data_IF_940187468228
#
_entry.id   IF_940187468228
#
_cell.length_a   1.000
_cell.length_b   1.000
_cell.length_c   1.000
_cell.angle_alpha   90.00
_cell.angle_beta   90.00
_cell.angle_gamma   90.00
#
_symmetry.space_group_name_H-M   'P 1'
#
loop_
_entity.id
_entity.type
_entity.pdbx_description
1 polymer ?
#
# COMPACT_ATOMS: atom_id res chain seq x y z
N UNK A 1 -5.43 -23.33 -20.26
CA UNK A 1 -6.31 -22.17 -20.47
C UNK A 1 -5.15 -21.30 -19.62
N UNK A 2 -4.96 -19.85 -19.43
CA UNK A 2 -4.67 -19.22 -18.55
C UNK A 2 -5.52 -19.04 -17.60
N UNK A 3 -5.19 -18.20 -16.40
CA UNK A 3 -5.86 -18.18 -15.46
C UNK A 3 -5.54 -16.51 -15.74
N UNK A 4 -6.59 -15.67 -14.99
CA UNK A 4 -6.69 -14.36 -15.21
C UNK A 4 -6.46 -13.93 -14.32
N UNK A 5 -6.63 -12.26 -13.41
CA UNK A 5 -7.04 -12.07 -12.05
C UNK A 5 -6.70 -10.74 -12.89
N UNK A 6 -7.10 -9.49 -13.27
CA UNK A 6 -6.69 -8.40 -13.70
C UNK A 6 -5.79 -8.14 -14.84
N UNK A 7 -5.46 -9.26 -15.50
CA UNK A 7 -4.37 -8.76 -16.11
C UNK A 7 -4.67 -10.26 -17.10
N UNK A 8 -5.16 -9.82 -18.59
CA UNK A 8 -5.45 -10.43 -19.68
C UNK A 8 -4.18 -10.68 -20.39
N UNK A 9 -3.78 -11.92 -21.24
CA UNK A 9 -2.78 -12.32 -21.94
C UNK A 9 -3.51 -12.14 -23.18
N UNK A 10 -3.33 -12.28 -24.38
CA UNK A 10 -4.03 -11.99 -25.91
C UNK A 10 -3.04 -12.31 -27.15
N UNK A 11 -3.93 -13.08 -28.05
CA UNK A 11 -3.08 -13.31 -28.73
C UNK A 11 -3.20 -12.25 -29.98
N UNK A 12 -2.43 -11.68 -30.80
CA UNK A 12 -2.09 -10.47 -31.83
C UNK A 12 -1.38 -10.71 -32.89
N UNK A 13 -1.64 -10.29 -34.00
CA UNK A 13 -0.63 -10.46 -35.17
C UNK A 13 1.11 -11.17 -34.88
N UNK A 14 1.90 -10.35 -34.41
CA UNK A 14 3.15 -10.60 -34.11
C UNK A 14 3.68 -11.32 -32.29
N UNK A 15 2.38 -10.95 -31.86
CA UNK A 15 2.64 -11.73 -30.63
C UNK A 15 1.85 -13.23 -30.13
N UNK A 16 1.72 -14.18 -30.80
CA UNK A 16 1.43 -15.03 -31.55
C UNK A 16 2.02 -16.44 -30.07
N UNK A 17 1.25 -17.05 -29.42
CA UNK A 17 2.19 -17.55 -28.23
C UNK A 17 1.43 -19.41 -28.15
N UNK A 18 1.97 -20.56 -28.16
CA UNK A 18 1.29 -21.22 -27.78
C UNK A 18 1.53 -22.07 -26.44
N UNK A 19 0.62 -22.25 -25.76
CA UNK A 19 0.86 -23.38 -24.82
C UNK A 19 1.39 -24.23 -24.76
N UNK A 20 2.36 -24.55 -23.43
CA UNK A 20 3.35 -26.04 -23.91
C UNK A 20 3.62 -25.93 -21.80
N UNK A 21 4.10 -27.47 -21.82
CA UNK A 21 4.56 -28.08 -20.22
C UNK A 21 6.08 -27.55 -20.14
N UNK A 22 6.64 -27.24 -19.89
CA UNK A 22 8.44 -27.32 -19.77
C UNK A 22 8.76 -27.38 -18.04
N UNK A 23 9.56 -27.86 -17.84
CA UNK A 23 10.57 -28.52 -16.44
C UNK A 23 9.44 -28.42 -15.32
N UNK A 24 7.92 -29.18 -16.15
CA UNK A 24 6.63 -29.97 -14.79
C UNK A 24 6.09 -28.65 -15.05
N UNK A 25 5.57 -27.29 -15.38
CA UNK A 25 5.20 -25.87 -15.55
C UNK A 25 4.39 -25.87 -16.65
N UNK A 26 3.42 -25.32 -16.53
CA UNK A 26 2.12 -25.26 -17.57
C UNK A 26 2.70 -23.63 -18.15
N UNK A 27 3.12 -23.25 -19.26
CA UNK A 27 3.73 -21.83 -19.68
C UNK A 27 3.05 -21.45 -21.55
N UNK A 28 2.79 -20.17 -21.51
CA UNK A 28 3.40 -19.74 -23.10
C UNK A 28 4.59 -19.33 -23.43
N UNK A 29 4.61 -20.44 -24.73
CA UNK A 29 6.02 -19.49 -25.47
C UNK A 29 5.83 -18.97 -26.78
N UNK A 30 6.61 -17.85 -27.05
CA UNK A 30 6.34 -16.78 -27.72
C UNK A 30 6.91 -17.41 -29.22
N UNK A 31 5.71 -17.35 -29.89
CA UNK A 31 5.72 -18.05 -31.28
C UNK A 31 7.07 -17.38 -32.30
N UNK A 32 7.52 -18.21 -32.94
CA UNK A 32 8.49 -17.16 -34.12
C UNK A 32 7.65 -16.38 -34.59
N UNK A 33 8.28 -15.24 -35.15
CA UNK A 33 7.35 -14.44 -36.18
C UNK A 33 8.84 -14.36 -37.71
N UNK A 34 8.19 -13.93 -38.91
CA UNK A 34 9.13 -13.97 -39.82
C UNK A 34 9.96 -12.29 -39.97
N UNK A 35 9.76 -11.53 -39.36
CA UNK A 35 10.65 -10.69 -38.86
C UNK A 35 11.36 -10.65 -37.89
N UNK A 36 11.44 -11.48 -36.96
CA UNK A 36 12.66 -11.95 -35.71
C UNK A 36 12.08 -11.73 -34.27
N UNK A 37 11.44 -10.72 -34.37
CA UNK A 37 10.78 -9.98 -33.04
C UNK A 37 9.72 -11.06 -32.73
N UNK A 38 9.96 -11.32 -31.27
CA UNK A 38 8.87 -11.91 -30.54
C UNK A 38 7.78 -11.37 -29.49
N UNK A 39 6.41 -11.57 -29.85
CA UNK A 39 6.42 -10.59 -28.73
C UNK A 39 4.75 -11.70 -27.42
N UNK A 40 4.91 -11.11 -26.69
CA UNK A 40 3.69 -11.41 -25.56
C UNK A 40 2.58 -10.11 -24.74
N UNK A 41 1.70 -9.68 -25.48
CA UNK A 41 0.95 -9.44 -25.38
C UNK A 41 -0.18 -8.77 -23.98
N UNK A 42 -0.11 -7.90 -23.46
CA UNK A 42 -0.55 -8.17 -21.75
C UNK A 42 -1.67 -6.80 -21.84
N UNK A 43 -2.64 -6.84 -21.30
CA UNK A 43 -3.90 -5.83 -21.50
C UNK A 43 -4.25 -5.67 -19.73
N UNK A 44 -4.36 -4.68 -19.30
CA UNK A 44 -4.39 -4.56 -17.11
C UNK A 44 -5.79 -4.25 -17.70
N UNK A 45 -6.79 -4.39 -16.14
CA UNK A 45 -7.81 -4.20 -15.76
C UNK A 45 -7.77 -2.96 -15.28
N UNK A 46 -8.87 -1.81 -16.10
CA UNK A 46 -9.09 -0.47 -15.70
C UNK A 46 -9.07 -0.25 -14.03
N UNK A 47 -9.61 -0.85 -13.24
CA UNK A 47 -9.25 -1.06 -12.12
C UNK A 47 -8.02 -0.79 -11.41
N UNK A 48 -6.66 -1.42 -11.98
CA UNK A 48 -5.88 -1.57 -11.76
C UNK A 48 -5.31 0.00 -11.51
N UNK A 49 -5.81 1.05 -12.27
CA UNK A 49 -5.42 2.58 -12.48
C UNK A 49 -5.46 3.44 -11.25
N UNK A 50 -4.59 3.82 -10.82
CA UNK A 50 -4.54 5.08 -9.95
C UNK A 50 -4.29 6.56 -9.89
N UNK A 51 -3.32 6.50 -11.28
CA UNK A 51 -2.99 7.90 -11.73
C UNK A 51 -2.43 7.55 -13.61
N UNK A 52 -2.84 9.16 -14.18
CA UNK A 52 -3.16 9.13 -15.04
C UNK A 52 -1.19 8.75 -15.74
N UNK A 53 -0.44 8.60 -14.91
CA UNK A 53 1.00 7.77 -15.05
C UNK A 53 1.41 7.17 -13.72
N UNK A 54 2.06 6.61 -14.03
CA UNK A 54 2.12 5.57 -12.45
C UNK A 54 3.67 4.61 -12.59
N UNK A 55 4.35 4.48 -11.56
CA UNK A 55 5.04 3.94 -11.40
C UNK A 55 4.93 2.30 -10.90
N UNK A 56 5.17 1.71 -11.49
CA UNK A 56 4.84 -0.42 -11.07
C UNK A 56 5.89 -1.00 -11.34
N UNK A 57 5.71 -1.80 -10.82
CA UNK A 57 6.81 -3.44 -10.97
C UNK A 57 6.24 -4.36 -11.71
N UNK A 58 6.52 -4.71 -12.28
CA UNK A 58 6.35 -6.48 -13.50
C UNK A 58 7.48 -7.47 -13.09
N UNK A 59 6.56 -8.46 -12.50
CA UNK A 59 7.50 -9.43 -12.24
C UNK A 59 7.03 -10.79 -13.12
N UNK A 60 8.09 -11.10 -13.75
CA UNK A 60 8.17 -12.08 -15.23
C UNK A 60 8.78 -13.63 -14.51
N UNK A 61 8.32 -14.30 -14.57
CA UNK A 61 8.64 -16.10 -14.25
C UNK A 61 8.71 -16.41 -15.81
N UNK A 62 10.17 -16.51 -16.46
CA UNK A 62 10.37 -17.03 -17.37
C UNK A 62 11.29 -18.39 -17.59
N UNK A 63 11.46 -19.51 -18.17
CA UNK A 63 12.38 -20.67 -18.42
C UNK A 63 13.23 -20.09 -19.14
N UNK A 64 14.38 -20.15 -18.73
CA UNK A 64 15.60 -19.20 -19.46
C UNK A 64 16.16 -20.42 -20.28
N UNK A 65 15.53 -19.98 -21.40
CA UNK A 65 15.56 -21.70 -22.37
C UNK A 65 16.70 -21.49 -23.17
N UNK A 66 16.77 -20.08 -24.17
CA UNK A 66 18.29 -20.13 -25.03
C UNK A 66 19.01 -18.59 -24.65
N UNK A 67 20.21 -18.78 -25.21
CA UNK A 67 20.73 -17.15 -25.41
C UNK A 67 20.27 -16.22 -25.88
N UNK A 68 19.86 -14.89 -25.69
CA UNK A 68 19.13 -13.75 -25.98
C UNK A 68 18.99 -12.80 -25.08
N UNK A 69 17.91 -12.20 -24.93
CA UNK A 69 17.36 -11.22 -24.37
C UNK A 69 15.71 -10.68 -24.19
N UNK A 70 15.36 -9.95 -23.57
CA UNK A 70 14.07 -9.74 -23.35
C UNK A 70 13.87 -8.57 -22.24
N UNK A 71 13.25 -7.91 -22.92
CA UNK A 71 12.66 -6.30 -22.35
C UNK A 71 11.19 -6.41 -22.12
N UNK A 72 10.32 -5.45 -21.45
CA UNK A 72 9.25 -4.76 -21.83
C UNK A 72 9.09 -3.40 -22.38
N UNK A 73 8.01 -3.51 -23.49
CA UNK A 73 7.81 -2.03 -24.20
C UNK A 73 6.56 -1.92 -23.60
N UNK A 74 5.74 -0.55 -23.16
CA UNK A 74 4.74 -0.48 -22.26
C UNK A 74 4.34 0.60 -23.16
N UNK A 75 3.12 1.23 -22.74
CA UNK A 75 2.30 1.79 -22.88
C UNK A 75 2.55 3.15 -21.46
N UNK A 76 3.21 4.10 -22.03
CA UNK A 76 4.34 5.17 -21.11
C UNK A 76 4.08 6.76 -21.54
N UNK A 77 4.03 7.34 -20.41
CA UNK A 77 4.34 9.03 -20.80
C UNK A 77 5.47 9.25 -21.37
N UNK A 78 6.45 8.66 -22.03
CA UNK A 78 7.61 8.83 -23.00
C UNK A 78 7.68 9.64 -24.34
N UNK A 79 6.68 10.93 -24.98
CA UNK A 79 6.44 11.50 -25.92
C UNK A 79 7.65 11.17 -26.70
N UNK A 80 8.76 10.92 -26.52
CA UNK A 80 9.80 10.09 -27.65
C UNK A 80 9.75 9.24 -27.75
N UNK A 81 9.23 8.13 -26.89
CA UNK A 81 9.46 6.77 -27.51
C UNK A 81 8.12 6.57 -28.57
N UNK A 82 8.33 5.52 -29.70
CA UNK A 82 7.70 5.19 -30.76
C UNK A 82 5.88 5.52 -30.38
N UNK A 83 4.86 6.09 -31.52
CA UNK A 83 3.52 6.17 -31.57
C UNK A 83 3.61 7.42 -30.25
N UNK A 84 4.46 8.17 -29.96
CA UNK A 84 3.80 9.09 -28.69
C UNK A 84 3.84 8.15 -27.53
N UNK A 85 5.08 7.53 -26.97
CA UNK A 85 4.94 6.94 -26.09
C UNK A 85 3.98 5.39 -25.85
N UNK A 86 3.33 5.26 -26.87
CA UNK A 86 2.94 4.01 -26.50
C UNK A 86 3.88 2.95 -26.64
N UNK A 87 5.13 2.69 -27.19
CA UNK A 87 6.23 1.57 -27.20
C UNK A 87 7.00 2.13 -26.25
N UNK A 88 7.09 2.75 -24.68
CA UNK A 88 8.49 3.04 -24.02
C UNK A 88 8.92 2.05 -23.66
N UNK A 89 10.03 1.62 -23.83
CA UNK A 89 11.13 0.78 -23.44
C UNK A 89 11.00 0.91 -22.01
N UNK A 90 11.32 -0.47 -20.65
CA UNK A 90 11.55 -1.09 -19.51
C UNK A 90 13.16 -0.37 -19.55
N UNK A 91 13.63 0.15 -18.45
CA UNK A 91 15.17 0.54 -18.48
C UNK A 91 16.43 -0.34 -18.63
N UNK A 92 16.04 -1.36 -18.11
CA UNK A 92 16.20 -2.90 -17.73
C UNK A 92 16.03 -3.63 -19.29
N UNK A 93 16.82 -4.33 -19.73
CA UNK A 93 17.08 -5.50 -21.00
C UNK A 93 17.65 -6.50 -20.00
N UNK A 94 17.08 -7.80 -19.89
CA UNK A 94 17.58 -8.68 -18.99
C UNK A 94 18.59 -9.42 -20.70
N UNK A 95 19.30 -10.08 -20.00
CA UNK A 95 20.39 -11.24 -20.75
C UNK A 95 19.77 -12.34 -20.57
N UNK A 96 19.75 -13.57 -21.45
CA UNK A 96 19.02 -14.71 -21.37
C UNK A 96 20.83 -15.79 -21.53
N UNK A 97 20.67 -16.70 -20.40
CA UNK A 97 22.00 -17.35 -20.47
C UNK A 97 21.58 -18.86 -21.16
N UNK A 98 20.32 -19.30 -21.02
CA UNK A 98 20.14 -20.84 -21.54
C UNK A 98 20.43 -21.47 -20.39
N UNK A 99 20.13 -21.27 -19.29
CA UNK A 99 20.67 -22.05 -17.74
C UNK A 99 19.46 -23.22 -17.49
N UNK A 100 18.12 -23.62 -18.78
CA UNK A 100 17.32 -24.26 -18.11
C UNK A 100 16.68 -24.25 -17.18
N UNK A 101 16.43 -23.33 -16.45
CA UNK A 101 15.63 -22.89 -14.92
C UNK A 101 14.85 -21.91 -14.66
N UNK A 102 13.69 -22.35 -14.29
CA UNK A 102 12.97 -21.43 -14.03
C UNK A 102 13.43 -20.19 -13.11
N UNK A 103 13.35 -18.62 -13.65
CA UNK A 103 13.59 -17.96 -13.03
C UNK A 103 12.93 -16.30 -12.70
N UNK A 104 13.04 -15.49 -12.02
CA UNK A 104 11.51 -14.62 -11.55
C UNK A 104 12.78 -13.45 -12.23
N UNK A 105 11.86 -12.44 -12.80
CA UNK A 105 13.01 -11.42 -13.32
C UNK A 105 11.88 -10.22 -12.76
N UNK A 106 12.29 -8.85 -12.62
CA UNK A 106 11.52 -7.84 -11.77
C UNK A 106 12.00 -6.88 -13.00
N UNK A 107 11.24 -5.92 -13.16
CA UNK A 107 10.75 -4.61 -14.31
C UNK A 107 10.38 -3.42 -13.59
N UNK A 108 10.96 -2.59 -13.44
CA UNK A 108 10.36 -1.32 -12.70
C UNK A 108 9.73 -0.01 -14.09
N UNK A 109 8.69 -0.28 -14.33
CA UNK A 109 8.50 0.76 -15.42
C UNK A 109 7.85 2.52 -14.94
N UNK A 110 8.46 3.24 -14.98
CA UNK A 110 8.43 4.96 -14.74
C UNK A 110 7.53 5.43 -16.02
N UNK A 111 6.06 6.39 -15.39
CA UNK A 111 5.47 6.82 -16.15
C UNK A 111 4.56 5.96 -16.95
N UNK A 112 3.90 4.86 -16.42
CA UNK A 112 3.16 3.55 -17.28
C UNK A 112 1.70 4.37 -17.22
N UNK A 113 1.28 4.84 -18.27
CA UNK A 113 -0.05 4.96 -18.88
C UNK A 113 -1.69 4.40 -19.09
N UNK A 114 -1.02 3.45 -19.53
CA UNK A 114 -2.18 1.91 -19.38
C UNK A 114 -3.40 2.39 -20.43
N UNK A 115 -3.29 3.29 -21.18
CA UNK A 115 -4.26 3.32 -21.87
C UNK A 115 -4.99 2.82 -23.64
N UNK A 116 -4.06 1.76 -23.12
CA UNK A 116 -4.36 0.72 -24.46
C UNK A 116 -3.61 0.96 -25.47
N UNK A 117 -2.96 1.93 -25.54
CA UNK A 117 -2.18 2.47 -26.86
C UNK A 117 -1.64 1.67 -27.70
N UNK A 118 -1.34 -0.07 -27.48
CA UNK A 118 -0.10 -0.66 -27.93
C UNK A 118 -1.14 -1.13 -28.80
N UNK A 119 -0.47 -2.25 -29.99
CA UNK A 119 -1.19 -3.02 -30.54
C UNK A 119 -2.23 -4.04 -29.88
N UNK A 120 -3.56 -3.75 -30.53
CA UNK A 120 -4.29 -5.19 -30.08
C UNK A 120 -5.01 -4.61 -28.82
N UNK A 121 -4.83 -3.49 -28.23
CA UNK A 121 -5.46 -2.29 -27.21
C UNK A 121 -4.26 -3.09 -26.10
N UNK A 122 -3.32 -3.87 -26.18
CA UNK A 122 -2.48 -3.81 -24.94
C UNK A 122 -1.90 -2.52 -24.06
N UNK A 123 -1.32 -3.11 -23.04
CA UNK A 123 -0.53 -1.68 -22.11
C UNK A 123 0.70 -1.91 -21.72
N UNK A 124 0.86 -3.28 -22.08
CA UNK A 124 2.54 -3.36 -21.95
C UNK A 124 2.75 -5.03 -23.35
N UNK A 125 4.10 -5.20 -23.58
CA UNK A 125 4.35 -6.38 -24.24
C UNK A 125 5.89 -7.12 -23.65
N UNK A 126 5.82 -8.15 -23.51
CA UNK A 126 7.03 -8.60 -23.63
C UNK A 126 8.09 -8.64 -24.49
N UNK A 127 9.07 -8.20 -25.27
CA UNK A 127 9.59 -7.90 -26.32
C UNK A 127 10.49 -8.85 -26.57
N UNK A 128 10.98 -10.19 -27.09
CA UNK A 128 11.87 -11.10 -26.86
C UNK A 128 12.48 -11.10 -27.85
N UNK A 129 14.11 -11.17 -28.15
CA UNK A 129 15.35 -11.18 -29.06
C UNK A 129 15.98 -12.87 -28.63
N UNK A 130 15.06 -14.00 -28.55
CA UNK A 130 15.85 -15.07 -28.10
C UNK A 130 14.94 -16.49 -28.78
N UNK A 131 15.61 -17.26 -28.87
CA UNK A 131 14.79 -18.70 -29.23
C UNK A 131 14.70 -19.51 -28.41
N UNK A 132 13.06 -19.38 -28.12
CA UNK A 132 12.33 -20.24 -27.49
C UNK A 132 12.72 -19.23 -26.42
N UNK A 133 11.52 -18.95 -25.78
CA UNK A 133 11.12 -18.25 -24.51
C UNK A 133 9.69 -18.38 -23.95
N UNK A 134 9.67 -18.88 -22.64
CA UNK A 134 8.53 -19.39 -21.94
C UNK A 134 8.24 -18.72 -20.50
N UNK A 135 6.96 -18.24 -20.65
CA UNK A 135 6.59 -17.39 -19.41
C UNK A 135 5.61 -18.11 -18.72
N UNK A 136 5.55 -18.64 -17.59
CA UNK A 136 4.23 -19.24 -16.53
C UNK A 136 3.37 -18.22 -15.63
N UNK A 137 4.43 -17.20 -15.76
CA UNK A 137 3.81 -15.93 -14.86
C UNK A 137 3.70 -14.79 -15.15
N UNK A 138 2.99 -13.62 -14.90
CA UNK A 138 3.20 -12.61 -15.20
C UNK A 138 2.41 -12.16 -13.94
N UNK A 139 2.83 -11.21 -13.60
CA UNK A 139 2.81 -10.23 -12.01
C UNK A 139 2.82 -8.74 -11.87
N UNK A 140 1.91 -7.65 -12.37
CA UNK A 140 2.11 -6.03 -11.84
C UNK A 140 1.56 -5.75 -10.70
N UNK A 141 2.82 -5.20 -10.38
CA UNK A 141 2.64 -4.66 -8.55
C UNK A 141 2.70 -3.46 -8.58
N UNK A 142 1.76 -2.95 -7.51
CA UNK A 142 1.62 -1.54 -7.12
C UNK A 142 2.68 -1.22 -6.07
N UNK A 143 3.79 -0.74 -5.92
CA UNK A 143 4.85 -0.68 -4.86
C UNK A 143 4.71 -0.44 -4.09
N UNK A 144 4.02 0.58 -3.47
CA UNK A 144 3.47 0.94 -2.74
C UNK A 144 2.18 0.21 -1.37
N UNK A 145 1.62 -0.99 -2.05
CA UNK A 145 0.50 -2.14 -1.90
C UNK A 145 1.15 -2.59 -1.17
N UNK A 146 0.88 -3.09 0.30
CA UNK A 146 1.68 -4.49 0.90
C UNK A 146 1.34 -5.82 0.37
N UNK A 147 2.07 -6.13 0.08
CA UNK A 147 2.07 -7.58 -1.04
C UNK A 147 0.56 -8.80 0.14
N UNK A 148 0.60 -8.88 1.39
CA UNK A 148 -1.03 -9.01 1.72
C UNK A 148 -2.18 -8.98 0.99
N UNK A 149 -2.01 -7.98 0.12
CA UNK A 149 -3.73 -7.40 -0.53
C UNK A 149 -3.80 -8.65 -1.53
N UNK A 150 -5.16 -8.86 -1.00
CA UNK A 150 -5.96 -9.75 -1.91
C UNK A 150 -5.23 -11.50 -1.83
N UNK A 151 -4.80 -11.46 -1.05
CA UNK A 151 -3.93 -13.13 -0.70
C UNK A 151 -4.48 -13.48 0.29
N UNK A 152 -4.82 -14.72 0.55
CA UNK A 152 -5.18 -15.76 1.35
C UNK A 152 -4.69 -16.07 2.76
N UNK A 153 -4.38 -15.50 4.25
CA UNK A 153 -3.64 -15.78 5.06
C UNK A 153 -4.49 -16.14 6.56
N UNK A 154 -3.80 -16.76 7.42
CA UNK A 154 -4.07 -17.28 8.73
C UNK A 154 -4.17 -16.10 9.30
N UNK A 155 -5.05 -15.06 9.49
CA UNK A 155 -5.11 -14.30 10.08
C UNK A 155 -6.73 -13.38 10.55
N UNK A 156 -6.85 -11.91 11.26
CA UNK A 156 -7.85 -10.58 11.63
C UNK A 156 -7.98 -9.69 10.83
N UNK A 157 -8.43 -9.28 10.27
CA UNK A 157 -8.26 -7.75 9.70
C UNK A 157 -9.53 -6.95 10.92
N UNK A 158 -9.27 -5.49 10.48
CA UNK A 158 -10.03 -4.61 10.97
C UNK A 158 -9.80 -3.51 10.15
N UNK A 159 -11.17 -2.61 9.42
CA UNK A 159 -10.92 -1.52 8.70
C UNK A 159 -11.38 0.11 9.50
N UNK A 160 -11.90 -0.71 10.47
CA UNK A 160 -12.81 0.86 11.77
C UNK A 160 -14.13 1.23 11.05
N UNK A 161 -14.46 0.82 9.93
CA UNK A 161 -15.61 1.48 9.06
C UNK A 161 -16.69 1.16 9.93
N UNK A 162 -17.17 0.25 10.36
CA UNK A 162 -18.19 -0.35 11.65
C UNK A 162 -17.74 0.12 13.09
N UNK A 163 -18.52 -0.04 14.21
CA UNK A 163 -18.86 0.07 15.54
C UNK A 163 -17.28 -1.29 15.76
N UNK A 164 -16.71 -0.74 16.71
CA UNK A 164 -16.15 -1.69 17.09
C UNK A 164 -16.36 -3.26 17.75
N UNK A 165 -15.97 -3.76 17.17
CA UNK A 165 -15.87 -5.36 17.89
C UNK A 165 -16.29 -5.35 19.01
N UNK A 166 -16.71 -6.14 19.80
CA UNK A 166 -16.60 -6.49 21.66
C UNK A 166 -15.14 -7.14 21.76
N UNK A 167 -14.56 -7.63 20.45
CA UNK A 167 -13.19 -8.22 21.22
C UNK A 167 -12.32 -7.45 21.09
N UNK A 168 -12.53 -5.77 20.69
CA UNK A 168 -11.56 -5.18 21.14
C UNK A 168 -11.88 -4.58 22.37
N UNK A 169 -10.61 -4.92 23.50
CA UNK A 169 -10.78 -4.45 24.86
C UNK A 169 -9.93 -3.79 25.28
N UNK A 170 -10.08 -2.39 25.96
CA UNK A 170 -9.35 -1.25 26.06
C UNK A 170 -8.61 -1.65 27.93
N UNK A 171 -7.43 -1.80 27.82
CA UNK A 171 -6.72 -2.41 28.91
C UNK A 171 -6.05 -1.14 29.69
N UNK A 172 -6.37 -0.95 31.36
CA UNK A 172 -5.97 0.29 31.76
C UNK A 172 -7.12 1.64 31.85
N UNK A 173 -6.95 2.72 32.00
CA UNK A 173 -7.57 4.02 32.52
C UNK A 173 -8.19 4.77 30.70
N UNK A 174 -8.18 3.83 29.70
CA UNK A 174 -8.04 3.73 28.48
C UNK A 174 -9.23 3.92 28.06
N UNK A 175 -10.66 3.59 28.07
CA UNK A 175 -12.20 3.42 27.41
C UNK A 175 -12.29 4.14 26.73
N UNK A 176 -11.95 5.76 26.82
CA UNK A 176 -12.56 6.83 26.24
C UNK A 176 -11.32 7.12 25.10
N UNK A 177 -10.47 6.81 25.27
CA UNK A 177 -9.08 6.88 24.37
C UNK A 177 -9.11 6.23 22.56
N UNK A 178 -9.96 5.46 22.36
CA UNK A 178 -10.42 4.82 21.68
C UNK A 178 -11.74 4.77 20.99
N UNK A 179 -11.98 5.73 19.50
CA UNK A 179 -13.12 5.93 18.89
C UNK A 179 -13.25 5.57 17.71
N UNK A 180 -14.08 4.42 17.20
CA UNK A 180 -14.12 4.90 15.87
C UNK A 180 -15.20 5.65 15.23
N UNK A 181 -14.98 6.73 14.38
CA UNK A 181 -15.48 7.45 13.65
C UNK A 181 -15.43 7.89 12.24
N UNK A 182 -15.95 8.13 11.23
CA UNK A 182 -15.73 8.60 9.86
C UNK A 182 -14.94 7.12 9.49
N UNK A 183 -15.01 5.88 9.40
CA UNK A 183 -14.02 5.01 8.59
C UNK A 183 -12.34 4.75 9.38
N UNK A 184 -12.08 5.85 10.59
CA UNK A 184 -11.08 5.38 11.26
C UNK A 184 -11.22 5.17 12.87
N UNK A 185 -10.17 4.06 13.48
CA UNK A 185 -10.08 4.52 14.71
C UNK A 185 -9.25 5.40 15.25
N UNK A 186 -9.92 6.60 16.15
CA UNK A 186 -9.13 7.63 16.58
C UNK A 186 -8.43 7.49 17.45
N UNK A 187 -7.28 7.33 18.10
CA UNK A 187 -6.41 7.44 19.31
C UNK A 187 -6.14 8.65 19.88
N UNK A 188 -6.43 8.55 20.98
CA UNK A 188 -6.22 9.79 22.00
C UNK A 188 -4.85 10.03 22.94
N UNK A 189 -3.88 10.60 22.73
CA UNK A 189 -2.44 9.93 24.07
C UNK A 189 -3.44 11.17 25.34
N UNK A 190 -2.79 10.43 26.92
CA UNK A 190 -3.22 11.09 27.67
C UNK A 190 -2.27 11.03 28.81
N UNK A 191 -1.86 11.77 29.77
CA UNK A 191 -1.24 12.55 30.42
C UNK A 191 -0.88 11.07 31.79
N UNK A 192 -2.17 10.39 31.85
CA UNK A 192 -2.23 9.40 32.53
C UNK A 192 -1.48 7.72 32.20
N UNK A 193 -0.74 7.75 31.64
CA UNK A 193 0.22 6.83 30.98
C UNK A 193 -0.08 6.19 29.93
N UNK A 194 0.33 4.96 29.13
CA UNK A 194 0.24 4.41 27.77
C UNK A 194 -0.98 3.39 28.12
N UNK A 195 -2.05 3.77 27.41
CA UNK A 195 -3.32 2.91 27.35
C UNK A 195 -2.74 1.51 26.30
N UNK A 196 -3.63 0.50 26.41
CA UNK A 196 -4.00 -0.23 24.97
C UNK A 196 -4.92 -1.08 24.53
N UNK A 197 -5.63 -0.90 22.90
CA UNK A 197 -6.76 -1.71 22.87
C UNK A 197 -6.35 -2.56 22.29
N UNK A 198 -6.91 -4.20 23.10
CA UNK A 198 -6.45 -5.42 22.51
C UNK A 198 -7.28 -5.88 22.04
N UNK A 199 -6.85 -6.79 20.87
CA UNK A 199 -8.27 -7.89 20.16
C UNK A 199 -8.14 -9.14 20.96
N UNK A 200 -8.95 -9.16 21.66
CA UNK A 200 -9.31 -10.62 22.67
C UNK A 200 -9.55 -11.63 22.37
N UNK A 201 -9.23 -12.22 20.91
CA UNK A 201 -9.86 -13.35 20.52
C UNK A 201 -8.80 -14.74 20.85
N UNK A 202 -9.21 -15.46 21.58
CA UNK A 202 -8.53 -16.76 22.46
C UNK A 202 -7.59 -17.23 21.78
N UNK A 203 -7.69 -17.28 20.75
CA UNK A 203 -6.97 -18.38 19.51
C UNK A 203 -5.64 -17.14 18.68
N UNK A 204 -5.85 -16.31 19.65
CA UNK A 204 -4.95 -14.43 19.01
C UNK A 204 -3.38 -14.85 19.80
N UNK A 205 -3.29 -15.80 20.67
CA UNK A 205 -2.33 -15.56 21.79
C UNK A 205 -0.74 -15.92 21.19
N UNK A 206 -0.71 -16.63 20.48
CA UNK A 206 0.47 -16.94 20.37
C UNK A 206 1.61 -16.35 20.16
N UNK A 207 2.46 -16.65 20.44
CA UNK A 207 4.12 -15.66 20.57
C UNK A 207 4.66 -15.75 19.37
N UNK A 208 4.28 -16.21 18.20
CA UNK A 208 4.35 -16.28 16.88
C UNK A 208 3.19 -15.23 16.35
N UNK A 209 3.76 -13.72 15.75
CA UNK A 209 2.96 -12.84 15.37
C UNK A 209 3.23 -11.94 14.63
N UNK A 210 2.58 -11.59 13.45
CA UNK A 210 3.07 -10.31 12.55
C UNK A 210 1.88 -9.34 12.43
N UNK A 211 2.01 -8.25 12.90
CA UNK A 211 1.09 -7.14 12.44
C UNK A 211 1.32 -6.09 11.28
N UNK A 212 0.44 -6.12 10.45
CA UNK A 212 0.75 -4.86 9.53
C UNK A 212 -0.90 -3.81 9.90
N UNK A 213 -0.29 -2.42 9.79
CA UNK A 213 -1.69 -1.38 10.68
C UNK A 213 -1.21 -0.06 9.79
N UNK A 214 -1.95 0.51 9.52
CA UNK A 214 -1.94 1.47 8.46
C UNK A 214 -1.91 2.90 9.18
N UNK A 215 -1.57 4.13 9.66
CA UNK A 215 -1.94 5.21 10.88
C UNK A 215 -1.26 6.24 10.28
N UNK A 216 -1.95 7.22 10.81
CA UNK A 216 -1.23 8.92 10.61
C UNK A 216 -1.47 9.46 11.89
N UNK A 217 -0.77 10.27 11.97
CA UNK A 217 -0.89 11.31 13.60
C UNK A 217 -1.25 12.75 12.87
N UNK A 218 -2.60 13.02 13.55
CA UNK A 218 -3.05 14.40 13.38
C UNK A 218 -3.10 15.19 13.63
N UNK A 219 -2.96 14.85 15.39
CA UNK A 219 -2.23 16.28 16.24
C UNK A 219 -0.89 16.02 17.37
N UNK A 220 -0.04 16.86 17.19
CA UNK A 220 0.41 16.52 18.39
C UNK A 220 0.94 17.58 19.18
N UNK A 221 0.99 17.14 20.95
CA UNK A 221 1.48 17.93 21.95
C UNK A 221 2.12 18.72 21.51
N UNK A 222 2.42 20.16 22.43
CA UNK A 222 3.90 20.41 23.03
C UNK A 222 4.72 19.85 23.85
N UNK A 223 5.98 20.17 23.36
CA UNK A 223 7.05 19.52 24.23
C UNK A 223 7.25 17.89 23.38
N UNK A 224 7.60 17.04 24.77
CA UNK A 224 8.08 15.64 24.56
C UNK A 224 6.28 14.68 23.73
N UNK A 225 6.28 14.27 23.07
CA UNK A 225 5.34 13.92 22.65
C UNK A 225 5.24 12.30 21.84
N UNK A 226 4.41 11.43 22.61
CA UNK A 226 3.80 10.18 21.71
C UNK A 226 2.46 10.11 21.97
N UNK A 227 2.05 10.18 20.52
CA UNK A 227 0.82 9.78 19.78
C UNK A 227 0.30 8.37 20.29
N UNK A 228 1.01 7.27 19.81
CA UNK A 228 0.26 6.51 19.91
C UNK A 228 1.22 4.71 19.16
N UNK A 229 0.71 3.76 18.39
CA UNK A 229 1.70 2.59 18.23
C UNK A 229 0.60 1.19 17.53
N UNK A 230 1.05 0.70 17.91
CA UNK A 230 1.09 -0.78 17.68
C UNK A 230 1.77 -1.43 19.44
N UNK A 231 0.79 -2.61 19.16
CA UNK A 231 1.24 -3.50 20.57
C UNK A 231 1.48 -4.90 20.07
N UNK A 232 2.24 -5.94 20.11
CA UNK A 232 1.99 -7.25 20.01
C UNK A 232 2.47 -8.11 21.26
N UNK A 233 1.97 -9.17 21.39
CA UNK A 233 2.09 -10.40 22.09
C UNK A 233 2.22 -9.72 23.68
N UNK A 234 0.72 -9.51 24.21
CA UNK A 234 0.57 -8.43 25.14
C UNK A 234 -0.06 -8.96 26.14
N UNK A 235 0.38 -9.86 27.24
CA UNK A 235 -0.60 -10.33 28.26
C UNK A 235 -1.03 -9.20 28.76
N UNK A 236 -2.60 -9.12 28.77
CA UNK A 236 -3.78 -8.74 29.15
C UNK A 236 -4.14 -8.09 30.87
N UNK A 237 -3.46 -9.01 31.29
CA UNK A 237 -3.68 -8.64 32.66
C UNK A 237 -2.35 -7.99 33.33
N UNK A 238 -1.61 -7.94 32.75
CA UNK A 238 -0.25 -6.75 33.20
C UNK A 238 0.17 -6.13 31.98
N UNK A 239 -0.21 -5.73 31.43
CA UNK A 239 0.85 -5.28 30.15
C UNK A 239 1.76 -5.10 29.63
N UNK A 240 2.15 -6.40 29.68
CA UNK A 240 3.46 -6.87 29.07
C UNK A 240 3.53 -7.92 28.01
N UNK A 241 4.63 -7.29 27.32
CA UNK A 241 4.48 -7.34 25.60
C UNK A 241 4.72 -5.79 24.61
N UNK A 242 5.55 -6.12 23.63
CA UNK A 242 6.15 -4.97 22.79
C UNK A 242 5.42 -4.22 22.29
N UNK A 243 5.43 -2.54 22.57
CA UNK A 243 4.73 -1.46 22.36
C UNK A 243 5.74 -0.98 21.17
N UNK A 244 5.88 -0.88 19.72
CA UNK A 244 6.17 0.01 18.73
C UNK A 244 5.84 1.19 18.71
N UNK A 245 5.94 2.63 18.51
CA UNK A 245 6.05 3.56 19.13
C UNK A 245 6.40 5.15 17.89
N UNK A 246 5.33 6.05 17.64
CA UNK A 246 5.47 6.93 17.30
C UNK A 246 5.93 7.60 18.35
N UNK A 247 7.35 9.08 18.58
CA UNK A 247 7.78 9.74 19.24
C UNK A 247 8.44 10.57 18.98
N UNK A 248 8.05 11.94 19.68
CA UNK A 248 8.92 12.88 19.23
C UNK A 248 9.35 13.96 20.70
N UNK A 249 10.65 14.20 21.10
CA UNK A 249 11.43 14.71 21.96
C UNK A 249 11.98 16.10 21.50
N UNK A 250 12.42 16.62 22.79
CA UNK A 250 12.99 18.18 22.59
C UNK A 250 14.53 17.48 21.85
N UNK A 251 14.82 16.59 22.32
CA UNK A 251 16.70 16.60 22.01
C UNK A 251 16.66 15.54 20.60
N UNK A 252 15.45 14.86 19.94
CA UNK A 252 15.88 13.93 19.18
C UNK A 252 15.05 14.48 17.35
N UNK A 253 14.14 14.43 18.03
CA UNK A 253 13.24 15.11 17.15
C UNK A 253 11.89 13.77 16.84
N UNK A 254 11.55 13.92 15.73
CA UNK A 254 10.34 12.30 15.41
C UNK A 254 11.17 11.57 15.30
N UNK A 255 10.72 10.37 15.84
CA UNK A 255 11.14 9.17 15.67
C UNK A 255 10.59 8.12 15.76
N UNK A 256 11.03 6.89 16.02
CA UNK A 256 10.18 5.46 16.54
C UNK A 256 10.87 5.12 17.00
N UNK A 257 10.09 3.97 18.16
CA UNK A 257 10.82 3.37 19.32
C UNK A 257 10.53 2.17 19.77
N UNK A 258 10.74 1.03 20.69
CA UNK A 258 10.39 -0.08 20.61
C UNK A 258 10.42 0.29 22.69
N UNK A 259 9.70 -0.31 23.29
CA UNK A 259 9.14 -0.25 24.59
C UNK A 259 8.00 -1.57 25.04
N UNK A 260 9.01 -2.46 26.08
CA UNK A 260 7.97 -3.25 26.88
C UNK A 260 7.78 -2.67 28.32
N UNK A 261 6.82 -2.97 29.13
CA UNK A 261 6.72 -2.18 30.58
C UNK A 261 7.32 -2.95 31.14
N UNK A 262 7.67 -4.16 31.39
CA UNK A 262 8.92 -4.34 32.37
C UNK A 262 10.08 -4.52 32.04
N UNK A 263 10.52 -4.33 31.16
CA UNK A 263 12.17 -4.20 30.18
C UNK A 263 12.36 -2.74 29.60
N UNK A 264 11.26 -1.86 29.88
CA UNK A 264 11.73 -0.51 29.47
C UNK A 264 11.34 -0.11 28.12
N UNK A 265 12.76 0.80 27.54
CA UNK A 265 12.60 1.37 26.84
C UNK A 265 13.75 0.61 25.85
N UNK A 266 13.93 0.17 24.69
CA UNK A 266 14.55 -0.95 23.37
C UNK A 266 14.65 0.22 23.06
N UNK A 267 15.55 -0.33 21.22
CA UNK A 267 15.70 0.37 20.48
C UNK A 267 14.79 1.39 19.90
N UNK A 268 15.76 2.53 19.57
CA UNK A 268 15.07 3.62 18.77
C UNK A 268 15.64 4.35 18.06
N UNK A 269 15.19 4.80 16.81
CA UNK A 269 15.58 5.44 15.46
C UNK A 269 14.99 6.59 15.22
N UNK A 270 15.47 7.57 14.57
CA UNK A 270 15.02 8.72 13.82
C UNK A 270 14.25 8.72 12.63
N UNK A 271 13.34 8.88 12.59
CA UNK A 271 12.38 8.52 11.30
C UNK A 271 11.47 10.15 11.21
N UNK A 272 11.64 10.88 10.25
CA UNK A 272 10.92 12.07 10.40
C UNK A 272 9.43 11.45 9.35
N UNK A 273 8.82 11.05 10.29
CA UNK A 273 7.54 11.06 10.05
C UNK A 273 6.32 12.50 10.12
N UNK A 274 5.16 12.93 9.36
CA UNK A 274 4.43 14.27 9.55
C UNK A 274 3.26 13.94 9.98
N UNK A 275 2.37 15.30 10.31
CA UNK A 275 1.13 14.96 10.59
C UNK A 275 0.48 15.00 9.22
N UNK A 276 -0.67 14.28 9.67
CA UNK A 276 -1.77 13.87 8.45
C UNK A 276 -1.19 12.79 7.32
N UNK A 277 -0.20 12.63 7.53
CA UNK A 277 0.34 11.49 6.40
C UNK A 277 0.23 10.28 7.00
N UNK A 278 0.00 9.32 5.82
CA UNK A 278 -0.65 7.95 6.16
C UNK A 278 0.96 7.43 6.47
N UNK A 279 1.51 6.19 7.17
CA UNK A 279 2.16 5.37 7.57
C UNK A 279 2.06 4.14 7.61
N UNK A 280 2.56 3.01 7.11
CA UNK A 280 2.74 1.17 7.35
C UNK A 280 3.38 1.08 8.76
N UNK A 281 2.89 0.35 9.54
CA UNK A 281 3.53 -0.20 10.49
C UNK A 281 3.77 -1.51 10.46
N UNK A 282 4.41 -2.21 10.45
CA UNK A 282 4.99 -3.62 10.76
C UNK A 282 5.69 -3.82 12.03
N UNK A 283 4.95 -5.15 12.76
CA UNK A 283 5.51 -5.33 14.14
C UNK A 283 5.62 -7.07 13.58
N UNK A 284 6.84 -7.76 13.51
CA UNK A 284 7.36 -9.10 13.69
C UNK A 284 7.65 -9.45 14.99
N UNK A 285 7.05 -10.68 16.05
CA UNK A 285 7.35 -11.06 17.20
C UNK A 285 7.63 -12.80 16.51
N UNK A 286 9.18 -13.27 16.86
CA UNK A 286 8.96 -14.65 16.91
C UNK A 286 10.08 -14.92 17.58
N UNK A 287 10.01 -15.56 18.80
CA UNK A 287 11.36 -15.67 19.68
C UNK A 287 12.07 -16.92 19.72
N UNK A 288 13.49 -16.55 19.62
CA UNK A 288 14.36 -17.50 18.79
C UNK A 288 15.68 -17.70 19.97
N UNK A 289 15.44 -19.42 20.34
CA UNK A 289 16.47 -19.56 21.84
C UNK A 289 17.77 -19.49 21.61
N UNK A 290 18.02 -19.25 20.32
CA UNK A 290 19.61 -18.94 19.65
C UNK A 290 20.08 -17.53 20.34
N UNK A 291 20.70 -16.98 20.97
CA UNK A 291 20.94 -15.73 21.56
C UNK A 291 22.09 -14.92 20.40
N UNK A 292 21.95 -13.63 20.39
CA UNK A 292 22.50 -12.62 19.05
C UNK A 292 21.43 -12.62 17.96
N UNK A 293 19.92 -13.74 18.28
CA UNK A 293 19.02 -13.08 17.08
C UNK A 293 18.32 -12.40 17.61
N UNK A 294 17.44 -11.69 16.76
CA UNK A 294 16.42 -11.24 17.35
C UNK A 294 15.34 -11.58 16.97
N UNK A 295 14.43 -11.29 18.48
CA UNK A 295 12.80 -11.83 18.17
C UNK A 295 11.76 -10.96 17.89
N UNK A 296 12.44 -9.75 17.97
CA UNK A 296 11.17 -8.37 17.35
C UNK A 296 11.46 -7.69 16.38
N UNK A 297 11.09 -7.90 15.27
CA UNK A 297 11.63 -6.73 14.37
C UNK A 297 10.06 -5.45 13.66
N UNK A 298 10.47 -4.69 13.33
CA UNK A 298 9.93 -3.07 13.17
C UNK A 298 10.25 -2.74 12.07
N UNK A 299 9.27 -1.81 11.71
CA UNK A 299 9.87 -1.36 10.16
C UNK A 299 8.12 -0.26 9.87
N UNK A 300 8.53 0.74 9.60
CA UNK A 300 7.86 1.66 9.08
C UNK A 300 8.24 2.49 7.89
N UNK A 301 7.33 3.22 6.67
CA UNK A 301 7.27 3.65 5.28
C UNK A 301 6.03 3.87 5.60
N UNK A 302 5.89 5.10 4.44
CA UNK A 302 4.92 6.06 3.84
C UNK A 302 4.03 4.94 3.06
N UNK A 303 2.27 5.12 3.52
CA UNK A 303 1.21 4.43 3.06
C UNK A 303 0.57 5.83 2.48
N UNK A 304 1.61 5.87 1.17
CA UNK A 304 1.45 6.79 0.06
C UNK A 304 1.13 6.18 -1.34
N UNK A 305 0.71 4.86 -1.75
CA UNK A 305 0.94 3.91 -2.57
C UNK A 305 1.87 3.47 -3.41
N UNK A 306 2.87 4.16 -2.97
CA UNK A 306 4.04 4.51 -4.04
C UNK A 306 5.16 4.03 -3.54
N UNK A 307 5.22 4.30 -2.37
CA UNK A 307 6.92 4.16 -1.34
C UNK A 307 6.26 2.56 -1.02
N UNK A 308 7.51 1.75 -1.62
CA UNK A 308 7.74 0.34 -1.41
C UNK A 308 7.57 0.27 -0.19
N UNK A 309 7.60 -1.06 0.85
CA UNK A 309 7.83 -1.59 1.86
C UNK A 309 9.24 -1.78 2.04
N UNK A 310 10.07 -1.07 2.87
CA UNK A 310 11.44 -1.29 3.15
C UNK A 310 12.17 -3.22 2.80
N UNK A 311 13.42 -3.32 1.70
CA UNK A 311 13.55 -4.68 2.47
C UNK A 311 14.22 -4.86 3.71
N UNK A 312 14.77 -4.45 4.44
CA UNK A 312 15.09 -4.38 5.63
C UNK A 312 14.34 -4.05 6.76
N UNK A 313 13.92 -4.45 7.97
CA UNK A 313 14.25 -4.06 9.21
C UNK A 313 14.69 -2.61 9.64
N UNK A 314 13.83 -1.89 10.30
CA UNK A 314 14.20 -0.55 11.00
C UNK A 314 14.77 -0.91 11.95
N UNK A 315 14.19 -1.59 13.07
CA UNK A 315 14.78 -1.75 14.19
C UNK A 315 14.50 -3.33 14.56
N UNK A 316 15.31 -3.87 15.34
CA UNK A 316 15.05 -5.15 15.38
C UNK A 316 15.35 -5.22 17.53
N UNK A 317 15.12 -6.18 17.90
CA UNK A 317 15.39 -6.39 19.63
C UNK A 317 15.57 -8.03 19.84
N UNK A 318 16.39 -8.27 20.28
CA UNK A 318 17.20 -9.68 21.03
C UNK A 318 17.13 -9.52 22.83
N UNK A 319 15.58 -10.19 22.78
CA UNK A 319 15.57 -10.34 24.36
C UNK A 319 15.37 -11.20 25.24
N UNK A 320 15.13 -12.66 24.72
CA UNK A 320 14.77 -14.30 24.87
C UNK A 320 16.18 -15.13 24.11
N UNK A 321 17.18 -15.80 24.76
CA UNK A 321 16.36 -16.19 26.13
C UNK A 321 16.35 -15.02 27.39
N UNK A 322 17.61 -14.57 27.50
CA UNK A 322 17.73 -13.58 28.40
C UNK A 322 16.52 -13.23 29.44
N UNK A 323 15.38 -13.15 28.36
CA UNK A 323 14.15 -12.84 29.39
C UNK A 323 13.46 -13.54 29.04
N UNK A 324 12.32 -13.61 30.22
CA UNK A 324 10.90 -14.98 29.51
C UNK A 324 10.29 -14.67 27.99
N UNK A 325 9.90 -15.41 27.22
CA UNK A 325 9.39 -15.22 26.21
C UNK A 325 7.87 -14.51 26.55
N UNK A 326 7.37 -13.96 25.37
CA UNK A 326 6.61 -12.91 25.66
C UNK A 326 5.64 -13.84 24.56
N UNK A 327 4.30 -13.73 25.07
CA UNK A 327 3.20 -14.53 24.37
C UNK A 327 1.62 -13.45 24.69
N UNK A 328 0.56 -13.58 24.19
CA UNK A 328 -0.30 -12.52 24.29
C UNK A 328 -1.22 -12.35 22.85
N UNK A 329 -2.40 -11.30 23.41
CA UNK A 329 -2.93 -10.39 22.45
C UNK A 329 -2.20 -9.05 21.36
N UNK A 330 -2.35 -8.84 20.01
CA UNK A 330 -2.59 -7.75 19.59
C UNK A 330 -2.82 -7.00 19.69
N UNK A 331 -2.48 -5.22 19.59
CA UNK A 331 -3.49 -4.07 19.52
C UNK A 331 -3.05 -2.91 18.68
N UNK A 332 -4.00 -2.00 19.29
CA UNK A 332 -3.43 -0.69 19.37
C UNK A 332 -2.92 0.53 20.35
N UNK A 333 -1.91 1.18 20.55
CA UNK A 333 -1.41 1.88 21.79
C UNK A 333 -1.88 3.62 21.26
N UNK A 334 -2.69 4.16 22.68
CA UNK A 334 -2.78 5.10 23.34
C UNK A 334 -1.61 5.41 24.21
N UNK A 335 -0.42 6.39 23.28
CA UNK A 335 0.40 6.96 23.76
C UNK A 335 0.37 7.79 25.28
N UNK A 336 1.41 8.36 25.73
CA UNK A 336 1.55 9.06 26.94
C UNK A 336 1.87 10.34 26.70
N UNK A 337 1.78 11.64 26.65
CA UNK A 337 2.11 13.34 26.89
C UNK A 337 0.92 13.99 27.34
N UNK A 338 1.27 15.49 27.40
CA UNK A 338 0.22 16.02 28.06
C UNK A 338 -0.89 16.44 27.55
N UNK A 339 -1.40 15.64 26.89
CA UNK A 339 -3.10 15.17 25.93
C UNK A 339 -3.28 16.01 25.09
N UNK A 340 -2.25 16.30 23.81
CA UNK A 340 -2.49 16.91 22.72
C UNK A 340 -3.11 16.30 21.60
N UNK A 341 -1.81 14.90 21.71
CA UNK A 341 -1.46 14.18 20.55
C UNK A 341 -2.91 13.04 20.37
N UNK A 342 -3.07 13.13 18.97
CA UNK A 342 -3.70 11.96 18.35
C UNK A 342 -3.47 11.50 17.17
N UNK A 343 -3.78 9.89 17.37
CA UNK A 343 -3.43 8.78 15.76
C UNK A 343 -4.65 8.35 15.25
N UNK A 344 -4.36 8.39 14.53
CA UNK A 344 -5.89 7.50 13.54
C UNK A 344 -5.57 6.43 12.79
N UNK A 345 -5.93 5.35 12.76
CA UNK A 345 -5.39 4.20 12.51
C UNK A 345 -6.77 3.45 11.56
N UNK A 346 -6.98 2.86 10.10
CA UNK A 346 -8.00 2.80 9.30
C UNK A 346 -7.68 1.48 8.61
N UNK A 347 -6.94 0.72 9.70
CA UNK A 347 -6.19 -0.76 8.83
C UNK A 347 -5.39 -1.23 9.99
N UNK A 348 -6.27 -2.42 10.59
CA UNK A 348 -5.23 -3.45 11.54
C UNK A 348 -5.27 -5.01 10.64
N UNK A 349 -4.19 -5.38 11.02
CA UNK A 349 -3.71 -6.71 10.27
C UNK A 349 -3.13 -7.46 11.11
N UNK A 350 -3.69 -8.60 11.93
CA UNK A 350 -3.01 -9.29 12.69
C UNK A 350 -2.72 -11.61 11.63
N UNK A 351 -1.29 -11.45 11.65
CA UNK A 351 -0.94 -12.55 10.87
C UNK A 351 -0.61 -14.00 12.09
N UNK A 352 -0.88 -14.82 12.54
CA UNK A 352 -0.69 -15.98 13.19
C UNK A 352 -1.02 -17.08 12.78
N UNK A 353 -0.77 -18.30 12.80
CA UNK A 353 -1.11 -19.65 12.41
C UNK A 353 -2.22 -20.35 12.96
N UNK A 354 -2.80 -19.76 13.61
CA UNK A 354 -3.55 -20.13 15.04
C UNK A 354 -5.34 -20.03 14.49
N UNK A 355 -5.25 -18.46 13.80
CA UNK A 355 -7.03 -17.80 12.94
C UNK A 355 -6.91 -18.50 11.60
N UNK A 356 -8.42 -18.29 11.68
CA UNK A 356 -8.71 -18.66 10.38
C UNK A 356 -8.20 -18.28 9.01
N UNK A 357 -8.30 -18.81 8.02
CA UNK A 357 -7.90 -17.95 6.82
C UNK A 357 -8.93 -16.84 6.57
N UNK A 358 -8.29 -15.74 6.09
CA UNK A 358 -9.01 -14.71 5.75
C UNK A 358 -8.38 -14.26 4.34
N UNK A 359 -9.18 -13.49 3.58
CA UNK A 359 -8.59 -12.77 2.43
C UNK A 359 -8.71 -11.34 2.75
N UNK A 360 -7.10 -11.23 2.69
CA UNK A 360 -7.11 -9.62 3.36
C UNK A 360 -7.52 -8.76 2.02
N UNK A 361 -8.30 -7.72 2.34
CA UNK A 361 -8.84 -6.75 2.07
C UNK A 361 -8.33 -5.12 2.40
N UNK A 362 -7.42 -4.82 1.87
CA UNK A 362 -6.59 -2.95 2.34
C UNK A 362 -7.76 -2.02 2.13
N UNK A 363 -7.60 -1.03 3.12
CA UNK A 363 -8.72 0.40 2.97
C UNK A 363 -8.15 0.97 1.38
N UNK A 364 -8.59 2.20 0.12
CA UNK A 364 -8.74 2.30 -0.79
C UNK A 364 -7.42 3.31 0.00
N UNK A 365 -6.06 2.77 -1.20
CA UNK A 365 -4.84 3.23 -1.27
C UNK A 365 -4.56 4.52 -1.62
N UNK A 366 -3.97 5.75 -0.84
CA UNK A 366 -3.54 6.55 -1.58
C UNK A 366 -2.32 6.44 -2.67
N UNK A 367 -2.46 7.19 -3.72
CA UNK A 367 -2.79 8.31 -3.99
C UNK A 367 -3.66 7.16 -5.37
N UNK A 368 -5.05 7.50 -3.98
CA UNK A 368 -6.24 7.27 -5.04
C UNK A 368 -6.78 8.61 -5.71
N UNK A 369 -7.05 8.36 -6.97
CA UNK A 369 -7.87 9.47 -7.23
C UNK A 369 -8.70 10.45 -6.63
N UNK A 370 -8.13 11.81 -6.64
CA UNK A 370 -8.58 13.22 -5.69
C UNK A 370 -10.16 12.45 -6.37
N UNK A 371 -11.12 12.40 -4.96
CA UNK A 371 -12.67 12.35 -5.08
C UNK A 371 -13.16 13.82 -5.42
N UNK A 372 -14.00 13.87 -6.05
CA UNK A 372 -14.84 15.09 -6.45
C UNK A 372 -15.94 15.06 -6.26
N UNK A 373 -17.16 14.97 -4.93
CA UNK A 373 -18.52 15.14 -4.88
C UNK A 373 -19.38 16.09 -4.77
N UNK A 374 -20.41 16.14 -5.95
CA UNK A 374 -20.75 16.73 -6.10
C UNK A 374 -22.29 17.04 -5.28
N UNK A 375 -22.37 18.04 -4.02
CA UNK A 375 -23.46 18.26 -3.25
C UNK A 375 -24.93 18.67 -4.05
N UNK A 376 -25.80 18.82 -3.09
CA UNK A 376 -26.91 19.20 -3.72
C UNK A 376 -26.98 20.86 -4.32
N UNK A 377 -27.17 21.98 -5.31
CA UNK A 377 -27.39 22.61 -4.91
C UNK A 377 -27.95 23.82 -4.45
N UNK A 378 -27.59 24.79 -3.60
CA UNK A 378 -28.27 25.42 -2.82
C UNK A 378 -29.44 26.51 -3.30
N UNK A 379 -29.94 27.07 -3.14
CA UNK A 379 -31.56 27.88 -2.73
C UNK A 379 -30.73 28.90 -3.96
N UNK A 380 -29.82 29.48 -4.52
CA UNK A 380 -28.58 30.44 -4.68
C UNK A 380 -29.07 30.11 -6.42
N UNK A 381 -28.64 28.69 -6.55
CA UNK A 381 -28.41 27.67 -7.92
C UNK A 381 -26.77 27.58 -7.71
N UNK A 382 -26.21 27.70 -6.75
CA UNK A 382 -24.72 27.57 -6.64
C UNK A 382 -24.47 25.99 -6.08
N UNK A 383 -23.54 25.28 -7.14
CA UNK A 383 -23.38 23.70 -6.52
C UNK A 383 -21.98 23.76 -5.94
N UNK A 384 -22.19 23.36 -4.58
CA UNK A 384 -21.04 22.64 -3.76
C UNK A 384 -20.29 21.80 -3.97
N UNK A 385 -19.19 21.34 -4.34
CA UNK A 385 -18.12 20.55 -4.66
C UNK A 385 -17.65 20.32 -3.38
N UNK A 386 -17.31 18.95 -2.95
CA UNK A 386 -16.30 18.28 -2.28
C UNK A 386 -15.22 17.74 -2.47
N UNK A 387 -14.04 18.27 -2.67
CA UNK A 387 -12.70 17.58 -2.92
C UNK A 387 -12.01 16.94 -1.86
N UNK A 388 -11.82 15.66 -1.88
CA UNK A 388 -10.62 15.05 -1.17
C UNK A 388 -9.56 14.24 -1.75
N UNK A 389 -8.34 14.26 -1.15
CA UNK A 389 -7.02 13.91 -2.08
C UNK A 389 -5.90 13.76 -1.01
N UNK A 390 -5.02 14.17 -1.38
CA UNK A 390 -3.43 14.23 -0.57
C UNK A 390 -3.78 15.59 -0.31
N UNK A 391 -2.93 15.85 0.57
CA UNK A 391 -2.57 16.79 1.41
C UNK A 391 -1.47 17.49 0.74
N UNK A 392 -1.61 19.06 0.97
CA UNK A 392 -0.61 19.79 -0.02
C UNK A 392 -0.47 19.56 -1.63
N UNK A 393 -1.81 19.14 -1.93
CA UNK A 393 -1.85 19.10 -3.65
C UNK A 393 -2.77 20.14 -4.01
N UNK A 394 -2.77 20.92 -5.64
CA UNK A 394 -2.97 21.20 -6.05
C UNK A 394 -4.17 20.61 -7.03
N UNK A 395 -5.06 20.96 -7.14
CA UNK A 395 -6.27 20.59 -8.02
C UNK A 395 -6.88 21.75 -9.00
N UNK A 396 -6.99 21.28 -10.67
CA UNK A 396 -7.91 22.48 -11.37
C UNK A 396 -9.22 21.73 -11.15
N UNK A 397 -10.22 22.11 -10.77
CA UNK A 397 -12.05 22.04 -10.93
C UNK A 397 -12.03 22.38 -12.61
N UNK A 398 -12.93 21.21 -13.20
CA UNK A 398 -13.46 21.99 -14.72
C UNK A 398 -14.91 21.04 -14.31
N UNK A 399 -15.49 21.32 -15.43
CA UNK A 399 -16.87 21.28 -15.91
C UNK A 399 -17.04 21.01 -17.39
N UNK A 400 -18.09 19.91 -17.81
CA UNK A 400 -18.45 20.32 -18.57
C UNK A 400 -19.75 20.10 -19.40
N UNK A 401 -20.11 20.09 -20.10
CA UNK A 401 -21.77 19.59 -20.46
C UNK A 401 -21.78 18.85 -21.28
N UNK A 402 -20.99 18.05 -22.11
CA UNK A 402 -20.93 17.10 -23.18
C UNK A 402 -19.74 16.17 -22.81
N UNK A 403 -18.82 16.14 -21.71
CA UNK A 403 -17.58 15.44 -21.13
C UNK A 403 -16.58 15.29 -22.55
N UNK A 404 -16.53 15.86 -23.32
CA UNK A 404 -15.48 16.05 -24.35
C UNK A 404 -14.46 17.18 -24.11
N UNK A 405 -15.74 18.51 -23.95
CA UNK A 405 -15.09 19.85 -24.06
C UNK A 405 -15.18 20.23 -22.51
N UNK A 406 -13.76 20.52 -21.77
CA UNK A 406 -13.79 20.87 -20.28
C UNK A 406 -13.57 22.42 -20.10
N UNK A 407 -14.32 22.76 -19.50
CA UNK A 407 -13.81 24.45 -19.02
C UNK A 407 -13.73 24.62 -17.43
N UNK A 408 -12.28 25.37 -17.39
CA UNK A 408 -12.00 25.70 -16.23
C UNK A 408 -12.39 26.61 -15.49
N UNK A 409 -13.07 25.70 -14.63
CA UNK A 409 -13.49 26.75 -13.03
C UNK A 409 -12.88 27.29 -12.44
N UNK A 410 -11.66 26.97 -11.30
CA UNK A 410 -10.30 27.32 -10.60
C UNK A 410 -9.88 26.27 -9.93
N UNK A 411 -8.98 26.76 -9.47
CA UNK A 411 -7.73 26.21 -8.50
C UNK A 411 -8.25 26.17 -7.26
N UNK A 412 -7.81 24.46 -6.75
CA UNK A 412 -8.41 24.20 -5.35
C UNK A 412 -7.30 23.46 -4.26
N UNK A 413 -6.73 23.91 -3.68
CA UNK A 413 -5.27 23.28 -2.57
C UNK A 413 -5.84 22.51 -1.34
N UNK A 414 -5.16 21.49 -1.52
CA UNK A 414 -5.92 20.64 -0.16
C UNK A 414 -4.96 20.88 0.85
N UNK A 415 -5.18 21.70 1.84
CA UNK A 415 -3.98 21.94 2.58
C UNK A 415 -4.18 20.81 3.66
N UNK A 416 -5.46 20.24 3.74
CA UNK A 416 -5.46 19.03 4.80
C UNK A 416 -6.47 17.41 4.41
N UNK A 417 -6.03 17.61 3.49
CA UNK A 417 -6.85 16.40 2.26
C UNK A 417 -7.97 16.43 1.96
N UNK A 418 -8.45 17.76 2.05
CA UNK A 418 -10.15 18.18 1.22
C UNK A 418 -10.27 19.51 2.15
N UNK A 419 -10.79 19.34 0.34
CA UNK A 419 -11.71 21.07 0.37
C UNK A 419 -12.98 21.12 0.20
N UNK A 420 -13.45 22.68 0.25
CA UNK A 420 -14.87 22.44 -0.69
C UNK A 420 -14.82 23.57 -1.84
N UNK A 421 -15.28 23.56 -3.14
CA UNK A 421 -15.39 24.33 -4.30
C UNK A 421 -16.84 24.73 -4.15
N UNK A 422 -17.41 26.15 -4.32
CA UNK A 422 -18.51 26.46 -4.80
C UNK A 422 -18.25 26.65 -6.46
N UNK A 423 -19.32 26.09 -7.55
CA UNK A 423 -19.46 26.19 -8.41
C UNK A 423 -20.57 27.60 -8.74
N UNK A 424 -20.52 28.91 -8.28
CA UNK A 424 -21.23 30.18 -8.77
C UNK A 424 -21.89 29.76 -10.00
N UNK A 425 -21.31 29.51 -10.56
CA UNK A 425 -21.71 29.44 -12.49
C UNK A 425 -22.29 28.34 -13.15
N UNK A 426 -23.71 27.39 -12.66
CA UNK A 426 -23.85 26.16 -13.25
C UNK A 426 -25.48 27.04 -13.82
N UNK A 427 -25.40 27.44 -15.10
CA UNK A 427 -26.53 27.79 -16.00
C UNK A 427 -27.02 26.53 -16.85
N UNK A 428 -26.36 25.56 -16.79
CA UNK A 428 -26.55 24.81 -17.42
C UNK A 428 -27.77 22.95 -17.13
N UNK A 429 -28.71 23.08 -17.71
CA UNK A 429 -29.51 21.34 -17.58
C UNK A 429 -29.07 20.53 -16.87
N UNK A 430 -27.35 20.12 -17.39
CA UNK A 430 -26.96 19.00 -17.43
C UNK A 430 -24.91 19.57 -17.39
N UNK A 431 -25.13 19.14 -16.04
CA UNK A 431 -22.92 19.37 -16.08
C UNK A 431 -22.00 18.98 -15.37
N UNK A 432 -21.26 18.24 -16.06
CA UNK A 432 -20.38 17.55 -15.23
C UNK A 432 -19.28 17.81 -14.41
N UNK A 433 -18.69 17.45 -13.82
CA UNK A 433 -17.26 17.97 -12.97
C UNK A 433 -16.19 16.91 -12.82
N UNK A 434 -14.78 17.64 -13.22
CA UNK A 434 -13.92 16.43 -12.84
C UNK A 434 -12.95 16.94 -11.95
N UNK A 435 -11.66 16.98 -11.10
CA UNK A 435 -10.55 17.82 -10.66
C UNK A 435 -9.64 16.88 -11.42
N UNK A 436 -8.74 17.87 -12.35
CA UNK A 436 -7.77 17.26 -12.80
C UNK A 436 -6.76 18.02 -11.72
N UNK A 437 -5.30 16.62 -11.19
CA UNK A 437 -4.27 17.52 -10.51
C UNK A 437 -3.47 18.31 -11.99
N UNK A 438 -3.09 19.81 -10.59
CA UNK A 438 -2.80 21.08 -10.87
C UNK A 438 -1.02 21.18 -10.41
N UNK A 439 -0.43 21.53 -11.64
CA UNK A 439 1.28 21.30 -11.02
C UNK A 439 1.71 21.81 -10.21
#
# INVERSE_FOLDING_TARGET
>A
TNVEEGLDQFEFADGATVATLVAGSDCRVAAPNPTGGRYIYFRIDDSFKWSLSMKLEVDVEYFDSAAGTFAIDFDGSDTNAPFNGAYTRSPTTLSLTGSQTWRTARFNLSGARFMNSENGGADFRLAVSADAFCVRRVKVIRPGVPDEAGQMINGYQDTFTTVLSTNWVATGAASNRFQSTNGVLRIRSSPDGIGQLLLLLPSATSATQELLVRARITSLALGDAMPGGIAGVVNSNNQTGFNYLFRSTAQTGRQTALRETSLGWGPQTTFTWATNAWYWLRLRHQPDALSSLPDVWVKTWRADGLTAEPPGWLLVWDYYPGQPSRAGFAGLVSGSDNGGSEMECDFFLLKTDTLPGITVRLPEQKPALASLAVGRPLPSGDVPLQLAGEPSRSYQVEASTNLASWMELGPVELTNGAAQYLDTTPKDNQRFYRARLWP
#
